data_IF_954445663146
#
_entry.id   IF_954445663146
#
_cell.length_a   1.000
_cell.length_b   1.000
_cell.length_c   1.000
_cell.angle_alpha   90.00
_cell.angle_beta   90.00
_cell.angle_gamma   90.00
#
_symmetry.space_group_name_H-M   'P 1'
#
loop_
_entity.id
_entity.type
_entity.pdbx_description
1 polymer ?
#
# COMPACT_ATOMS: atom_id res chain seq x y z
N UNK A 1 -13.79 -13.49 -15.23
CA UNK A 1 -13.69 -12.80 -14.95
C UNK A 1 -12.78 -12.07 -14.11
N UNK A 2 -11.88 -10.99 -14.39
CA UNK A 2 -10.71 -10.33 -14.11
C UNK A 2 -10.35 -10.39 -12.17
N UNK A 3 -9.16 -10.94 -12.35
CA UNK A 3 -8.62 -10.91 -10.72
C UNK A 3 -8.56 -9.50 -9.79
N UNK A 4 -9.06 -8.29 -8.55
CA UNK A 4 -8.44 -7.48 -8.64
C UNK A 4 -8.65 -7.52 -7.20
N UNK A 5 -7.87 -8.92 -7.03
CA UNK A 5 -6.93 -8.76 -6.10
C UNK A 5 -5.42 -9.45 -5.98
N UNK A 6 -4.50 -8.38 -5.60
CA UNK A 6 -3.21 -9.03 -5.74
C UNK A 6 -1.91 -9.43 -4.46
N UNK A 7 -1.16 -9.80 -4.44
CA UNK A 7 -0.15 -10.35 -3.68
C UNK A 7 0.95 -10.43 -3.88
N UNK A 8 2.26 -10.33 -3.17
CA UNK A 8 3.40 -10.81 -3.57
C UNK A 8 4.20 -10.90 -2.11
N UNK A 9 5.33 -11.61 -2.03
CA UNK A 9 6.24 -11.12 -0.85
C UNK A 9 7.72 -11.73 -0.79
N UNK A 10 8.05 -10.88 0.40
CA UNK A 10 9.62 -10.96 -0.22
C UNK A 10 10.08 -11.59 1.26
N UNK A 11 11.22 -12.67 1.80
CA UNK A 11 12.11 -12.69 3.06
C UNK A 11 12.74 -12.19 3.33
N UNK A 12 12.53 -11.45 4.40
CA UNK A 12 13.69 -9.75 4.77
C UNK A 12 14.33 -9.98 5.74
N UNK A 13 15.80 -10.06 5.95
CA UNK A 13 16.72 -10.32 7.19
C UNK A 13 16.54 -9.31 8.14
N UNK A 14 15.22 -9.06 9.05
CA UNK A 14 14.93 -7.98 10.21
C UNK A 14 13.71 -8.73 10.94
N UNK A 15 14.15 -8.70 11.84
CA UNK A 15 12.91 -8.90 12.77
C UNK A 15 11.40 -8.14 12.53
N UNK A 16 10.22 -8.57 12.55
CA UNK A 16 8.53 -8.69 12.48
C UNK A 16 9.02 -7.34 13.30
N UNK A 17 9.35 -6.35 14.45
CA UNK A 17 8.79 -5.38 14.93
C UNK A 17 9.63 -3.86 14.22
N UNK A 18 10.77 -4.35 14.02
CA UNK A 18 12.10 -3.61 13.18
C UNK A 18 11.20 -3.61 11.73
N UNK A 19 10.66 -4.10 11.30
CA UNK A 19 10.46 -4.14 9.78
C UNK A 19 8.93 -3.61 9.61
N UNK A 20 7.93 -3.39 10.69
CA UNK A 20 6.66 -3.25 11.26
C UNK A 20 7.07 -1.50 11.05
N UNK A 21 7.91 -1.06 12.33
CA UNK A 21 8.11 0.49 12.13
C UNK A 21 8.51 0.93 11.08
N UNK A 22 9.31 -0.03 9.62
CA UNK A 22 9.47 0.95 8.86
C UNK A 22 8.14 1.06 7.81
N UNK A 23 7.52 0.04 7.34
CA UNK A 23 6.74 -0.25 6.91
C UNK A 23 5.03 0.71 7.11
N UNK A 24 4.77 0.73 8.44
CA UNK A 24 3.55 1.22 8.87
C UNK A 24 4.20 2.88 8.90
N UNK A 25 5.35 3.55 8.89
CA UNK A 25 5.34 4.54 8.66
C UNK A 25 4.81 4.98 7.11
N UNK A 26 4.11 5.70 6.90
CA UNK A 26 3.61 6.20 5.47
C UNK A 26 4.32 6.98 4.88
N UNK A 27 5.62 8.06 5.68
CA UNK A 27 6.00 8.90 4.96
C UNK A 27 7.31 8.27 4.43
N UNK A 28 7.61 6.85 4.90
CA UNK A 28 8.86 6.28 3.78
C UNK A 28 8.65 5.68 2.47
N UNK A 29 7.13 5.90 2.26
CA UNK A 29 6.57 5.13 0.88
C UNK A 29 6.98 5.90 0.02
N UNK A 30 7.44 6.88 0.01
CA UNK A 30 7.96 7.49 -1.68
C UNK A 30 9.20 6.88 -1.80
N UNK A 31 9.88 6.27 -0.66
CA UNK A 31 11.00 5.59 -1.10
C UNK A 31 11.17 4.43 -1.60
N UNK A 32 9.91 4.24 -1.61
CA UNK A 32 9.51 2.17 -2.23
C UNK A 32 9.04 2.60 -3.00
N UNK A 33 7.88 3.05 -3.45
CA UNK A 33 6.88 2.84 -4.38
C UNK A 33 7.17 3.83 -5.42
N UNK A 34 6.85 2.93 -6.66
CA UNK A 34 7.31 3.37 -8.30
C UNK A 34 6.74 5.06 -8.64
N UNK A 35 4.89 4.87 -7.87
CA UNK A 35 4.10 5.68 -8.11
C UNK A 35 4.01 6.30 -7.01
N UNK A 36 3.80 6.30 -6.00
CA UNK A 36 3.46 7.43 -4.61
C UNK A 36 4.63 7.85 -4.23
N UNK A 37 4.84 9.18 -4.43
CA UNK A 37 6.55 9.52 -4.20
C UNK A 37 6.51 10.29 -3.11
N UNK A 38 5.64 10.83 -2.37
CA UNK A 38 5.13 11.29 -0.69
C UNK A 38 3.95 10.92 -0.20
N UNK A 39 3.86 10.72 1.29
CA UNK A 39 3.10 10.49 1.78
C UNK A 39 3.10 11.62 3.28
N UNK A 40 2.22 11.89 3.85
CA UNK A 40 2.00 12.44 4.76
C UNK A 40 0.76 12.10 6.06
N UNK A 41 1.09 12.32 6.54
CA UNK A 41 0.04 12.11 8.17
C UNK A 41 -0.79 13.44 8.03
N UNK A 42 -1.95 13.21 8.18
CA UNK A 42 -3.14 14.72 7.99
C UNK A 42 -2.67 14.89 9.68
N UNK A 43 -2.75 14.46 10.37
CA UNK A 43 -2.52 15.12 11.97
C UNK A 43 -1.12 14.54 11.89
N UNK A 44 -0.55 16.05 12.44
CA UNK A 44 1.02 15.71 13.35
C UNK A 44 1.11 14.77 13.67
N UNK A 45 0.46 14.83 14.96
CA UNK A 45 0.60 13.71 16.24
C UNK A 45 0.12 12.52 15.83
N UNK A 46 -0.28 11.75 14.67
CA UNK A 46 -0.89 10.94 14.18
C UNK A 46 -0.05 10.09 14.40
N UNK A 47 -0.24 8.88 13.17
CA UNK A 47 0.71 7.65 13.66
C UNK A 47 0.05 6.71 12.80
N UNK A 48 0.59 5.34 13.15
CA UNK A 48 0.13 4.38 12.47
C UNK A 48 -0.54 3.84 13.47
N UNK A 49 -2.05 4.46 13.69
CA UNK A 49 -3.07 3.61 14.22
C UNK A 49 -4.40 3.87 13.84
N UNK A 50 -5.04 2.38 14.18
CA UNK A 50 -6.29 2.23 13.57
C UNK A 50 -6.96 3.86 13.60
N UNK A 51 -8.13 3.92 12.44
CA UNK A 51 -8.55 5.20 12.41
C UNK A 51 -8.22 6.48 11.86
N UNK A 52 -6.23 6.25 11.79
CA UNK A 52 -5.73 7.68 11.15
C UNK A 52 -5.51 7.57 9.73
N UNK A 53 -5.48 9.15 9.26
CA UNK A 53 -5.64 9.83 8.04
C UNK A 53 -4.57 9.89 7.47
N UNK A 54 -3.88 9.59 6.29
CA UNK A 54 -3.33 10.35 5.89
C UNK A 54 -3.12 10.45 4.11
N UNK A 55 -2.39 11.26 3.68
CA UNK A 55 -2.58 11.25 2.36
C UNK A 55 -1.14 10.87 1.23
N UNK A 56 -1.34 10.96 0.37
CA UNK A 56 0.10 10.42 -0.77
C UNK A 56 -0.26 11.40 -2.03
N UNK A 57 0.74 11.99 -3.05
CA UNK A 57 1.03 12.56 -3.50
C UNK A 57 1.67 11.13 -4.69
N UNK A 58 0.42 10.86 -6.00
CA UNK A 58 0.54 10.08 -6.71
C UNK A 58 1.49 10.38 -7.92
N UNK A 59 2.57 9.88 -9.00
CA UNK A 59 2.77 10.59 -10.20
C UNK A 59 3.31 9.03 -11.41
N UNK A 60 2.33 9.35 -11.95
CA UNK A 60 2.73 8.71 -13.54
C UNK A 60 3.09 9.19 -14.45
N UNK A 61 3.78 8.58 -15.99
CA UNK A 61 4.34 9.49 -16.99
C UNK A 61 3.06 10.43 -17.25
N UNK A 62 1.96 10.25 -17.32
CA UNK A 62 0.57 11.01 -17.74
C UNK A 62 -0.06 11.78 -16.82
N UNK A 63 0.27 11.64 -15.45
CA UNK A 63 -0.70 12.42 -14.21
C UNK A 63 0.09 12.40 -12.96
N UNK A 64 -0.69 13.50 -12.19
CA UNK A 64 -0.40 13.43 -10.89
C UNK A 64 -1.78 13.73 -10.19
N UNK A 65 -1.94 12.69 -8.78
CA UNK A 65 -2.79 12.61 -8.00
C UNK A 65 -2.89 12.58 -6.72
N UNK A 66 -3.33 13.40 -5.76
CA UNK A 66 -3.62 12.82 -4.53
C UNK A 66 -4.32 11.64 -4.13
N UNK A 67 -3.97 11.14 -3.00
CA UNK A 67 -5.14 10.20 -2.55
C UNK A 67 -5.21 10.57 -1.17
N UNK A 68 -6.48 10.36 -0.90
CA UNK A 68 -6.66 10.16 0.65
C UNK A 68 -7.18 9.13 1.42
N UNK A 69 -6.36 8.12 2.48
CA UNK A 69 -6.23 7.10 2.83
C UNK A 69 -6.27 7.11 4.50
N UNK A 70 -7.07 5.73 5.05
CA UNK A 70 -7.61 5.55 6.38
C UNK A 70 -6.58 4.78 7.16
N UNK A 71 -5.70 4.16 7.82
CA UNK A 71 -5.27 3.10 8.34
C UNK A 71 -6.61 2.36 9.16
N UNK A 72 -6.85 0.70 8.68
CA UNK A 72 -7.85 0.04 8.94
C UNK A 72 -7.52 -0.82 10.00
N UNK A 73 -6.10 -1.42 10.01
CA UNK A 73 -5.09 -2.31 11.01
C UNK A 73 -4.10 -1.64 10.99
N UNK A 74 -3.72 -1.79 12.63
CA UNK A 74 -2.21 -1.48 12.46
C UNK A 74 -2.24 -2.61 13.76
N UNK A 75 -1.77 -3.66 13.71
CA UNK A 75 -1.09 -4.02 14.79
C UNK A 75 0.53 -4.86 14.24
N UNK A 76 0.49 -4.01 15.32
CA UNK A 76 2.31 -4.05 15.89
C UNK A 76 3.06 -5.49 16.03
N UNK A 77 4.38 -5.18 14.62
CA UNK A 77 4.68 -6.62 14.01
C UNK A 77 4.11 -7.64 13.09
N UNK A 78 3.12 -7.51 12.98
CA UNK A 78 1.95 -8.26 12.49
C UNK A 78 1.05 -7.50 11.29
N UNK A 79 0.46 -6.66 10.89
CA UNK A 79 -0.26 -6.45 10.43
C UNK A 79 -0.78 -4.49 9.86
N UNK A 80 -0.38 -3.92 8.98
CA UNK A 80 -0.61 -2.59 8.58
C UNK A 80 -1.49 -2.64 7.42
N UNK A 81 -2.92 -1.99 6.89
CA UNK A 81 -3.65 -2.17 6.28
C UNK A 81 -4.36 -0.49 5.93
N UNK A 82 -4.70 0.24 4.86
CA UNK A 82 -5.32 1.24 4.48
C UNK A 82 -6.37 1.00 3.26
N UNK A 83 -7.13 1.92 4.00
CA UNK A 83 -7.98 1.78 2.35
C UNK A 83 -8.13 3.12 2.26
N UNK A 84 -7.98 3.21 0.65
CA UNK A 84 -8.12 4.46 -0.16
C UNK A 84 -9.42 5.26 -0.54
N UNK A 85 -9.45 6.49 -0.29
CA UNK A 85 -11.25 7.31 -0.53
C UNK A 85 -12.42 6.35 0.07
N UNK A 86 -12.28 6.13 1.49
CA UNK A 86 -13.21 5.52 2.06
C UNK A 86 -13.48 4.46 1.81
N UNK A 87 -12.28 3.47 1.04
CA UNK A 87 -12.96 1.75 1.41
C UNK A 87 -12.97 1.81 -0.61
N UNK A 88 -12.33 2.26 -1.19
CA UNK A 88 -12.35 1.99 -2.52
C UNK A 88 -11.74 0.77 -2.98
N UNK A 89 -9.98 1.14 -2.40
CA UNK A 89 -8.76 0.12 -2.73
C UNK A 89 -8.04 -0.14 -1.65
N UNK A 90 -7.46 -1.28 -0.99
CA UNK A 90 -7.86 -1.62 0.36
C UNK A 90 -5.89 -2.15 0.33
N UNK A 91 -4.96 -1.66 0.78
CA UNK A 91 -3.82 -1.79 0.39
C UNK A 91 -2.88 -2.24 1.53
N UNK A 92 -2.04 -2.99 2.03
CA UNK A 92 -1.54 -3.39 3.27
C UNK A 92 -0.34 -4.21 3.32
N UNK A 93 0.35 -4.27 4.34
CA UNK A 93 1.43 -5.56 4.62
C UNK A 93 1.00 -6.27 5.75
N UNK A 94 1.28 -7.54 5.18
CA UNK A 94 1.37 -8.76 6.51
C UNK A 94 2.70 -9.15 7.27
N UNK A 95 2.99 -9.61 8.40
CA UNK A 95 4.65 -9.58 8.23
C UNK A 95 4.67 -11.12 9.08
N UNK A 96 5.52 -12.13 8.83
CA UNK A 96 5.11 -13.67 9.47
C UNK A 96 6.74 -13.76 9.95
N UNK A 97 7.09 -13.82 10.90
CA UNK A 97 8.29 -14.58 11.32
C UNK A 97 8.64 -15.99 10.81
N UNK A 98 10.15 -15.66 10.04
CA UNK A 98 10.24 -17.11 9.94
C UNK A 98 11.56 -17.62 9.95
N UNK A 99 12.40 -18.79 10.28
CA UNK A 99 13.70 -19.38 11.06
C UNK A 99 14.78 -17.93 10.06
N UNK A 100 16.06 -18.10 11.69
CA UNK A 100 16.62 -17.56 11.65
C UNK A 100 16.38 -15.84 12.17
N UNK A 101 15.62 -15.57 12.27
CA UNK A 101 15.01 -14.23 13.01
C UNK A 101 15.02 -12.86 12.04
N UNK A 102 14.31 -13.41 10.55
CA UNK A 102 13.91 -13.06 9.16
C UNK A 102 12.30 -13.22 9.45
N UNK A 103 12.22 -11.81 8.75
CA UNK A 103 10.44 -12.00 8.53
C UNK A 103 10.17 -12.19 7.04
N UNK A 104 8.77 -12.89 6.98
CA UNK A 104 8.28 -12.79 4.97
C UNK A 104 7.30 -11.41 5.36
N UNK A 105 7.71 -10.78 4.35
CA UNK A 105 6.73 -9.53 4.38
C UNK A 105 5.94 -9.59 3.14
N UNK A 106 4.69 -9.69 3.23
CA UNK A 106 3.88 -9.77 2.21
C UNK A 106 3.27 -8.23 1.78
N UNK A 107 2.81 -7.78 0.72
CA UNK A 107 1.76 -6.51 0.46
C UNK A 107 1.14 -7.33 -0.50
N UNK A 108 -0.02 -6.63 -0.06
CA UNK A 108 -1.65 -7.11 -0.77
C UNK A 108 -2.38 -6.06 -1.28
N UNK A 109 -3.28 -6.13 -2.21
CA UNK A 109 -3.81 -4.87 -2.82
C UNK A 109 -5.11 -5.65 -3.03
N UNK A 110 -6.42 -5.12 -2.82
CA UNK A 110 -7.76 -5.25 -3.39
C UNK A 110 -8.29 -4.39 -3.51
N UNK A 111 -8.89 -4.22 -4.80
CA UNK A 111 -9.91 -2.80 -5.73
C UNK A 111 -11.16 -3.69 -5.01
N UNK A 112 -11.93 -2.98 -3.74
CA UNK A 112 -13.02 -3.20 -3.45
C UNK A 112 -14.37 -3.12 -4.07
N UNK A 113 -15.57 -3.70 -3.81
CA UNK A 113 -16.89 -2.99 -4.94
C UNK A 113 -17.28 -1.70 -4.80
N UNK A 114 -16.92 -0.82 -3.75
CA UNK A 114 -17.27 0.15 -3.44
C UNK A 114 -16.18 1.27 -4.38
N UNK A 115 -15.24 0.63 -4.32
CA UNK A 115 -14.13 1.23 -5.40
C UNK A 115 -14.48 1.09 -7.03
N UNK A 116 -14.92 -0.26 -7.47
CA UNK A 116 -15.75 -0.46 -8.26
C UNK A 116 -16.88 0.42 -9.00
N UNK A 117 -17.47 0.37 -8.39
CA UNK A 117 -18.61 1.84 -8.29
C UNK A 117 -18.58 3.10 -8.15
N UNK A 118 -17.61 3.58 -7.78
CA UNK A 118 -17.32 4.66 -7.35
C UNK A 118 -16.32 5.12 -8.55
N UNK A 119 -15.60 4.47 -9.35
CA UNK A 119 -15.17 4.41 -10.51
C UNK A 119 -16.04 4.90 -11.73
N UNK A 120 -16.92 3.76 -11.83
CA UNK A 120 -18.04 3.92 -12.93
C UNK A 120 -18.55 5.11 -12.84
N UNK A 121 -18.87 5.85 -11.49
CA UNK A 121 -19.79 6.94 -11.43
C UNK A 121 -18.74 8.03 -11.82
N UNK A 122 -17.43 7.87 -11.48
CA UNK A 122 -16.61 9.04 -11.76
C UNK A 122 -16.09 8.80 -13.47
N UNK A 123 -15.95 7.60 -13.94
CA UNK A 123 -15.25 7.84 -15.18
C UNK A 123 -16.41 7.28 -16.40
N UNK A 124 -17.39 6.66 -15.94
CA UNK A 124 -18.34 6.26 -16.63
C UNK A 124 -17.75 5.15 -17.93
N UNK A 125 -18.05 5.40 -18.91
CA UNK A 125 -17.72 4.33 -19.97
C UNK A 125 -16.03 3.94 -20.00
N UNK A 126 -15.24 4.45 -19.57
CA UNK A 126 -14.05 4.70 -19.27
C UNK A 126 -13.56 3.73 -17.56
N UNK A 127 -14.55 3.92 -17.05
CA UNK A 127 -14.37 3.01 -15.61
C UNK A 127 -13.20 1.91 -15.81
N UNK A 128 -13.77 0.82 -16.63
CA UNK A 128 -13.19 -0.31 -16.89
C UNK A 128 -11.78 -0.12 -17.48
N UNK A 129 -11.21 0.51 -18.26
CA UNK A 129 -9.73 1.01 -19.00
C UNK A 129 -8.92 1.60 -17.30
N UNK A 130 -10.14 2.21 -16.82
CA UNK A 130 -9.07 3.19 -15.26
C UNK A 130 -8.70 1.84 -14.13
N UNK A 131 -9.78 1.17 -14.29
CA UNK A 131 -9.55 -0.26 -13.10
C UNK A 131 -8.50 -0.84 -13.24
N UNK A 132 -8.33 -1.34 -15.13
CA UNK A 132 -7.28 -2.12 -15.47
C UNK A 132 -6.13 -1.59 -15.22
N UNK A 133 -6.42 -0.01 -15.30
CA UNK A 133 -5.02 0.66 -15.54
C UNK A 133 -4.35 0.60 -14.13
N UNK A 134 -5.24 1.21 -13.17
CA UNK A 134 -4.84 0.61 -11.91
C UNK A 134 -4.40 -0.84 -11.07
N UNK A 135 -4.97 -1.79 -11.82
CA UNK A 135 -4.54 -3.38 -11.21
C UNK A 135 -3.21 -3.59 -12.02
N UNK A 136 -3.05 -2.91 -13.12
CA UNK A 136 -1.42 -2.76 -13.98
C UNK A 136 -0.62 -2.05 -13.21
N UNK A 137 -0.73 -0.52 -12.78
CA UNK A 137 0.41 -0.32 -11.93
C UNK A 137 0.56 -1.37 -10.29
N UNK A 138 -0.52 -1.81 -9.75
CA UNK A 138 -0.26 -2.35 -8.21
C UNK A 138 0.34 -3.58 -8.42
N UNK A 139 0.18 -4.43 -10.07
CA UNK A 139 1.21 -5.71 -10.05
C UNK A 139 2.14 -5.30 -10.36
N UNK A 140 2.74 -4.09 -11.09
CA UNK A 140 3.79 -4.12 -11.76
C UNK A 140 4.60 -3.33 -10.19
N UNK A 141 4.05 -2.71 -9.53
CA UNK A 141 4.90 -2.10 -8.46
C UNK A 141 5.01 -2.45 -7.45
N UNK A 142 4.12 -3.73 -7.06
CA UNK A 142 4.45 -4.71 -5.74
C UNK A 142 5.32 -4.98 -5.70
N UNK A 143 6.03 -5.96 -6.59
CA UNK A 143 7.52 -6.34 -6.28
C UNK A 143 8.54 -5.43 -6.53
N UNK A 144 8.46 -3.93 -6.89
CA UNK A 144 9.14 -3.16 -6.46
C UNK A 144 9.55 -2.69 -5.46
N UNK A 145 8.29 -2.20 -4.68
CA UNK A 145 7.97 -1.93 -3.48
C UNK A 145 8.68 -3.00 -2.56
N UNK A 146 7.85 -3.85 -2.35
CA UNK A 146 9.36 -5.34 -1.64
C UNK A 146 10.49 -5.49 -1.87
N UNK A 147 11.15 -5.18 -3.26
CA UNK A 147 12.41 -5.36 -3.11
C UNK A 147 12.84 -4.09 -2.67
N UNK A 148 12.58 -2.96 -2.61
CA UNK A 148 13.02 -1.35 -2.37
C UNK A 148 13.11 -1.28 -0.46
N UNK A 149 12.15 -2.22 -0.02
CA UNK A 149 11.45 -2.24 1.39
C UNK A 149 13.07 -3.43 2.05
N UNK A 150 13.28 -4.78 1.63
CA UNK A 150 14.37 -5.22 1.70
C UNK A 150 15.75 -4.63 1.68
N UNK A 151 16.02 -3.91 0.66
CA UNK A 151 17.30 -3.16 0.33
C UNK A 151 16.97 -2.49 1.37
N UNK A 152 16.40 -1.44 2.16
CA UNK A 152 16.45 -0.23 2.92
C UNK A 152 16.62 -1.17 4.11
N UNK A 153 16.10 -2.26 4.60
CA UNK A 153 16.00 -3.25 5.89
C UNK A 153 17.39 -3.89 6.20
N UNK A 154 17.82 -4.17 5.17
CA UNK A 154 18.80 -4.94 5.45
C UNK A 154 20.32 -4.03 5.42
N UNK A 155 19.91 -2.93 4.75
CA UNK A 155 21.39 -2.02 4.31
C UNK A 155 22.00 -1.85 5.80
#
# INVERSE_FOLDING_TARGET
MTDLTLSDSVVVDADPETLYALVSDVTNMGKWSPQCKECWWEDEDGGPVAGAWFKGRNETADRTWETRSQVVVAEPGREFFWEVNGGWVRWGFTLDPVDGGSTRLTQSWEFLPAGIEGFHGRWGDDAEAQIALRTKYAKEGIPVTLAAIKKSAEA
#
